data_IF_406332142332
#
_entry.id   IF_406332142332
#
_cell.length_a   1.000
_cell.length_b   1.000
_cell.length_c   1.000
_cell.angle_alpha   90.00
_cell.angle_beta   90.00
_cell.angle_gamma   90.00
#
_symmetry.space_group_name_H-M   'P 1'
#
loop_
_entity.id
_entity.type
_entity.pdbx_description
1 polymer ?
#
# COMPACT_ATOMS: atom_id res chain seq x y z
N UNK A 1 3.51 24.35 12.74
CA UNK A 1 2.30 23.97 11.82
C UNK A 1 2.18 22.66 12.88
N UNK A 2 1.01 22.25 12.94
CA UNK A 2 0.86 21.27 13.68
C UNK A 2 0.99 19.82 12.71
N UNK A 3 1.47 18.94 13.40
CA UNK A 3 1.67 17.22 12.43
C UNK A 3 0.50 17.55 11.71
N UNK A 4 -1.19 17.09 12.51
CA UNK A 4 -2.00 16.85 11.79
C UNK A 4 -2.23 17.55 10.45
N UNK A 5 -2.45 18.82 10.44
CA UNK A 5 -2.36 19.61 9.44
C UNK A 5 -1.87 19.45 8.49
N UNK A 6 0.08 19.45 8.60
CA UNK A 6 0.45 19.10 7.47
C UNK A 6 0.68 17.72 6.89
N UNK A 7 0.13 16.67 7.56
CA UNK A 7 -0.56 15.30 7.18
C UNK A 7 -1.78 15.37 6.04
N UNK A 8 -2.89 16.43 6.27
CA UNK A 8 -3.14 16.82 5.83
C UNK A 8 -3.41 17.36 4.70
N UNK A 9 -2.34 18.19 4.22
CA UNK A 9 -2.17 19.30 3.40
C UNK A 9 -1.28 17.98 2.56
N UNK A 10 -0.52 17.53 3.27
CA UNK A 10 0.05 16.27 2.04
C UNK A 10 -0.62 15.33 1.62
N UNK A 11 -1.64 14.70 2.25
CA UNK A 11 -2.63 14.06 1.37
C UNK A 11 -3.62 14.32 0.67
N UNK A 12 -3.83 15.64 0.58
CA UNK A 12 -4.84 16.08 -0.53
C UNK A 12 -3.68 16.69 -1.10
N UNK A 13 -3.03 17.63 -1.48
CA UNK A 13 -1.88 17.30 -2.56
C UNK A 13 -1.66 15.83 -3.57
N UNK A 14 -1.50 15.06 -2.59
CA UNK A 14 -1.18 13.35 -3.28
C UNK A 14 -2.66 13.05 -3.87
N UNK A 15 -3.60 13.31 -3.65
CA UNK A 15 -5.13 13.03 -4.32
C UNK A 15 -4.82 14.03 -5.65
N UNK A 16 -4.63 15.26 -5.57
CA UNK A 16 -5.57 16.24 -6.33
C UNK A 16 -4.51 17.03 -7.44
N UNK A 17 -3.24 16.66 -7.14
CA UNK A 17 -1.94 16.80 -7.77
C UNK A 17 -1.64 15.68 -8.71
N UNK A 18 -1.00 14.51 -7.40
CA UNK A 18 -0.73 13.59 -7.59
C UNK A 18 -1.55 12.26 -8.43
N UNK A 19 -2.70 12.69 -8.73
CA UNK A 19 -3.85 11.90 -9.06
C UNK A 19 -3.27 10.68 -8.35
N UNK A 20 -3.39 10.08 -6.99
CA UNK A 20 -2.65 9.02 -6.34
C UNK A 20 -4.33 8.36 -6.26
N UNK A 21 -4.43 6.96 -6.13
CA UNK A 21 -5.31 5.74 -6.20
C UNK A 21 -5.93 6.42 -4.77
N UNK A 22 -7.16 6.15 -4.11
CA UNK A 22 -7.68 6.38 -3.27
C UNK A 22 -7.11 5.21 -1.94
N UNK A 23 -7.13 3.90 -2.33
CA UNK A 23 -6.31 3.12 -1.44
C UNK A 23 -4.83 3.08 -0.92
N UNK A 24 -4.21 4.02 -2.12
CA UNK A 24 -2.59 4.49 -1.93
C UNK A 24 -2.53 5.70 -0.94
N UNK A 25 -4.03 6.58 -0.68
CA UNK A 25 -4.15 7.80 -0.13
C UNK A 25 -4.75 6.93 1.68
N UNK A 26 -5.50 5.77 1.28
CA UNK A 26 -5.59 5.23 2.95
C UNK A 26 -4.35 4.54 3.47
N UNK A 27 -3.44 3.93 2.57
CA UNK A 27 -2.39 3.57 3.40
C UNK A 27 -1.16 4.75 3.82
N UNK A 28 -0.85 5.63 2.44
CA UNK A 28 -0.53 6.72 3.37
C UNK A 28 -0.36 7.26 4.45
N UNK A 29 -2.20 7.63 4.53
CA UNK A 29 -2.71 8.34 6.49
C UNK A 29 -2.55 7.15 6.67
N UNK A 30 -2.72 5.80 7.03
CA UNK A 30 -2.52 5.08 7.88
C UNK A 30 -0.81 5.15 8.55
N UNK A 31 0.05 5.18 7.99
CA UNK A 31 1.22 5.43 7.50
C UNK A 31 1.84 6.06 8.59
N UNK A 32 1.32 7.25 8.31
CA UNK A 32 1.69 8.90 8.63
C UNK A 32 1.27 8.53 10.29
N UNK A 33 -0.05 8.30 10.37
CA UNK A 33 -0.67 7.83 11.59
C UNK A 33 0.21 7.57 12.70
N UNK A 34 0.84 6.41 11.90
CA UNK A 34 1.58 5.44 12.99
C UNK A 34 2.80 6.10 13.31
N UNK A 35 3.36 6.97 12.98
CA UNK A 35 4.59 8.17 12.57
C UNK A 35 3.82 9.24 13.50
N UNK A 36 3.27 9.83 13.32
CA UNK A 36 2.59 10.67 14.55
C UNK A 36 2.11 10.05 16.10
N UNK A 37 1.71 9.15 15.89
CA UNK A 37 1.29 8.58 17.42
C UNK A 37 3.01 7.98 17.96
N UNK A 38 3.54 7.79 17.48
CA UNK A 38 5.48 7.86 17.82
C UNK A 38 5.82 9.03 18.31
N UNK A 39 5.69 9.88 17.46
CA UNK A 39 6.13 11.43 17.86
C UNK A 39 5.35 11.62 19.22
N UNK A 40 3.81 11.96 19.12
CA UNK A 40 3.08 12.19 20.55
C UNK A 40 3.91 11.26 21.65
N UNK A 41 4.51 10.28 21.75
CA UNK A 41 4.91 9.39 22.74
C UNK A 41 6.14 10.31 23.35
N UNK A 42 6.80 10.67 21.92
CA UNK A 42 8.40 11.51 22.33
C UNK A 42 8.14 12.75 22.70
N UNK A 43 6.74 13.48 22.55
CA UNK A 43 6.91 15.01 22.91
C UNK A 43 7.11 15.66 21.63
N UNK A 44 7.46 15.39 20.59
CA UNK A 44 7.67 16.40 19.36
C UNK A 44 6.10 16.61 18.80
N UNK A 45 5.97 17.46 18.85
CA UNK A 45 4.64 18.08 18.25
C UNK A 45 4.86 18.48 17.09
N UNK A 46 5.67 19.72 16.50
CA UNK A 46 6.21 20.05 15.21
C UNK A 46 7.31 19.37 14.16
N UNK A 47 6.53 19.64 12.99
CA UNK A 47 7.40 18.65 11.99
C UNK A 47 9.05 19.36 12.05
N UNK A 48 9.53 20.52 11.95
CA UNK A 48 10.52 21.32 12.23
C UNK A 48 11.50 20.36 13.61
N UNK A 49 11.09 19.71 14.23
CA UNK A 49 11.59 19.19 15.77
C UNK A 49 11.77 17.75 14.90
N UNK A 50 11.82 17.67 13.98
CA UNK A 50 11.51 16.14 13.51
C UNK A 50 13.22 15.79 13.26
N UNK A 51 14.07 15.67 13.84
CA UNK A 51 15.51 14.80 13.63
C UNK A 51 15.87 13.60 12.55
N UNK A 52 16.68 13.72 11.80
CA UNK A 52 16.86 12.24 11.21
C UNK A 52 17.21 11.32 12.35
N UNK A 53 17.72 11.35 13.28
CA UNK A 53 17.82 10.48 14.78
C UNK A 53 16.37 10.15 15.14
N UNK A 54 15.32 11.10 14.84
CA UNK A 54 14.20 10.75 15.73
C UNK A 54 13.34 9.64 14.43
N UNK A 55 13.82 9.85 13.28
CA UNK A 55 13.30 8.80 12.31
C UNK A 55 13.50 7.37 12.20
N UNK A 56 14.99 7.63 12.27
CA UNK A 56 15.75 5.88 12.68
C UNK A 56 14.97 5.27 14.13
N UNK A 57 15.20 6.13 15.32
CA UNK A 57 14.86 5.64 16.31
C UNK A 57 13.14 5.15 15.90
N UNK A 58 12.49 5.99 15.29
CA UNK A 58 11.10 5.38 14.78
C UNK A 58 11.22 4.24 14.16
N UNK A 59 12.20 4.16 13.38
CA UNK A 59 12.31 2.82 12.31
C UNK A 59 12.81 1.80 12.92
N UNK A 60 13.69 2.00 14.35
CA UNK A 60 14.01 1.11 15.27
C UNK A 60 12.63 0.31 15.86
N UNK A 61 12.23 1.30 16.66
CA UNK A 61 10.94 0.84 17.16
C UNK A 61 9.84 0.16 16.40
N UNK A 62 9.59 0.49 15.44
CA UNK A 62 8.64 -0.42 14.07
C UNK A 62 9.43 -1.78 13.89
N UNK A 63 10.75 -2.35 14.39
CA UNK A 63 11.15 -3.53 13.47
C UNK A 63 10.99 -4.54 15.54
N UNK A 64 10.67 -3.85 16.19
CA UNK A 64 10.02 -4.49 17.35
C UNK A 64 8.63 -5.24 16.92
N UNK A 65 8.07 -4.97 16.35
CA UNK A 65 6.59 -5.10 15.84
C UNK A 65 7.13 -6.43 14.90
N UNK A 66 7.95 -7.16 14.83
CA UNK A 66 7.68 -8.02 13.43
C UNK A 66 7.49 -7.96 12.22
N UNK A 67 7.32 -6.54 11.90
CA UNK A 67 6.92 -6.05 10.68
C UNK A 67 7.42 -6.96 9.06
N UNK A 68 6.98 -7.30 8.24
CA UNK A 68 7.35 -7.82 7.02
C UNK A 68 8.49 -6.97 6.44
N UNK A 69 9.19 -7.30 5.66
CA UNK A 69 10.67 -6.21 5.16
C UNK A 69 9.94 -5.44 4.03
N UNK A 70 8.73 -6.16 3.59
CA UNK A 70 8.11 -5.41 2.17
C UNK A 70 7.16 -4.51 2.92
N UNK A 71 6.49 -4.65 3.76
CA UNK A 71 5.41 -3.40 4.39
C UNK A 71 6.91 -2.33 5.04
N UNK A 72 7.56 -2.69 5.83
CA UNK A 72 8.36 -1.41 6.34
C UNK A 72 9.17 -0.95 5.12
N UNK A 73 9.63 -1.77 4.11
CA UNK A 73 9.95 -0.55 2.65
C UNK A 73 8.88 0.24 2.02
N UNK A 74 7.65 -0.49 1.85
CA UNK A 74 6.37 0.60 1.72
C UNK A 74 6.20 1.72 2.53
N UNK A 75 6.34 1.86 3.89
CA UNK A 75 6.56 2.72 5.14
C UNK A 75 7.51 3.52 5.00
N UNK A 76 8.83 3.20 4.63
CA UNK A 76 10.15 4.14 4.27
C UNK A 76 9.66 5.05 3.07
N UNK A 77 8.85 4.05 2.16
CA UNK A 77 8.99 5.28 0.72
C UNK A 77 7.84 6.61 0.97
N UNK A 78 6.76 5.63 2.03
CA UNK A 78 5.91 6.61 2.13
C UNK A 78 6.39 8.30 3.35
N UNK A 79 7.22 8.00 3.92
CA UNK A 79 8.06 8.70 4.76
C UNK A 79 8.73 9.64 4.00
N UNK A 80 9.67 9.16 2.92
CA UNK A 80 10.37 9.73 1.67
C UNK A 80 9.37 10.74 1.19
N UNK A 81 8.14 9.78 0.63
CA UNK A 81 7.34 11.12 -0.09
C UNK A 81 6.81 12.51 0.59
N UNK A 82 6.68 12.37 2.04
CA UNK A 82 6.20 12.99 3.18
C UNK A 82 7.26 14.02 3.14
N UNK A 83 8.05 13.49 3.17
CA UNK A 83 9.85 14.73 3.77
C UNK A 83 10.17 15.52 2.90
N UNK A 84 9.98 14.56 1.52
CA UNK A 84 10.49 15.67 0.43
C UNK A 84 9.17 16.25 0.25
N UNK A 85 7.81 16.21 0.29
CA UNK A 85 6.69 17.09 0.29
C UNK A 85 6.94 18.66 0.79
N UNK A 86 7.18 17.87 2.52
CA UNK A 86 7.85 19.23 3.85
C UNK A 86 8.98 20.39 2.64
N UNK A 87 9.87 19.41 2.12
CA UNK A 87 11.13 20.21 2.15
C UNK A 87 11.07 21.09 1.09
N UNK A 88 9.95 20.52 -0.37
CA UNK A 88 9.55 21.43 -1.37
C UNK A 88 8.60 22.54 -1.24
N UNK A 89 7.73 22.63 -0.29
CA UNK A 89 6.64 23.15 0.06
C UNK A 89 7.43 24.29 1.62
N UNK A 90 8.55 24.11 1.92
CA UNK A 90 9.70 24.99 2.66
C UNK A 90 8.88 24.57 4.02
N UNK A 91 8.44 24.18 4.61
CA UNK A 91 7.90 23.92 5.80
C UNK A 91 9.43 23.05 6.81
N UNK A 92 9.96 22.59 6.05
CA UNK A 92 11.25 21.90 6.84
C UNK A 92 12.30 22.63 6.07
N UNK A 93 13.79 23.02 6.30
CA UNK A 93 14.81 23.14 6.08
C UNK A 93 15.86 22.04 5.64
N UNK A 94 15.58 20.60 6.26
CA UNK A 94 16.50 19.80 5.87
C UNK A 94 15.52 18.85 5.92
N UNK A 95 15.80 17.36 5.24
CA UNK A 95 15.26 16.49 5.37
C UNK A 95 15.63 15.50 6.06
N UNK A 96 14.83 14.86 6.55
CA UNK A 96 15.65 13.77 8.26
C UNK A 96 15.66 12.72 7.00
N UNK A 97 14.91 12.23 5.84
CA UNK A 97 14.97 11.54 4.69
C UNK A 97 16.40 11.03 3.88
N UNK A 98 16.56 11.99 3.38
CA UNK A 98 17.57 12.29 2.94
C UNK A 98 18.78 10.69 3.11
N UNK A 99 19.43 10.51 3.94
CA UNK A 99 20.68 9.53 3.98
C UNK A 99 20.13 8.58 4.64
N UNK A 100 18.70 8.13 4.99
CA UNK A 100 18.28 7.11 5.22
C UNK A 100 18.30 6.09 4.02
N UNK A 101 19.04 4.95 3.86
CA UNK A 101 18.48 3.94 3.06
C UNK A 101 16.99 2.61 3.04
N UNK A 102 16.86 2.79 1.89
CA UNK A 102 15.60 1.51 2.32
C UNK A 102 16.30 0.30 2.37
N UNK A 103 15.87 -0.60 3.38
CA UNK A 103 16.21 -2.01 3.37
C UNK A 103 16.32 -2.60 2.19
N UNK A 104 16.84 -3.42 2.00
CA UNK A 104 17.34 -4.51 0.90
C UNK A 104 16.26 -5.03 0.87
N UNK A 105 15.42 -4.74 -0.72
CA UNK A 105 14.29 -6.43 -0.75
C UNK A 105 14.95 -7.31 -0.88
N UNK A 106 14.43 -8.40 -0.24
CA UNK A 106 15.04 -9.73 -1.05
C UNK A 106 13.88 -9.88 -1.81
N UNK A 107 14.59 -10.42 -2.98
CA UNK A 107 13.61 -10.79 -4.18
C UNK A 107 12.73 -12.03 -3.81
N UNK A 108 11.71 -12.60 -3.70
CA UNK A 108 11.09 -13.47 -3.56
C UNK A 108 10.54 -13.28 -4.65
N UNK A 109 11.05 -14.59 -5.67
CA UNK A 109 10.66 -15.37 -6.69
C UNK A 109 9.33 -15.86 -6.35
N UNK A 110 7.97 -15.21 -7.18
CA UNK A 110 6.50 -15.38 -6.53
C UNK A 110 6.77 -17.06 -6.49
N UNK A 111 5.75 -17.57 -6.18
CA UNK A 111 5.77 -19.63 -6.00
C UNK A 111 4.79 -19.32 -7.51
N UNK A 112 5.09 -20.08 -8.69
CA UNK A 112 4.52 -20.07 -9.33
C UNK A 112 3.58 -21.29 -9.58
N UNK A 113 1.82 -21.69 -9.78
CA UNK A 113 1.52 -22.87 -9.72
C UNK A 113 1.42 -23.83 -11.41
N UNK A 114 1.47 -24.93 -10.99
CA UNK A 114 1.75 -25.95 -12.05
C UNK A 114 0.45 -26.23 -12.75
N UNK A 115 -0.09 -26.22 -13.70
CA UNK A 115 -1.25 -26.74 -14.76
C UNK A 115 -2.00 -27.31 -13.97
N UNK A 116 -1.34 -28.27 -13.40
CA UNK A 116 -2.33 -29.67 -12.64
C UNK A 116 -2.84 -28.96 -11.36
N UNK A 117 -1.57 -27.96 -10.71
CA UNK A 117 -2.67 -27.29 -9.47
C UNK A 117 -3.61 -26.49 -9.80
N UNK A 118 -3.14 -25.92 -10.92
CA UNK A 118 -4.47 -24.73 -11.42
C UNK A 118 -5.82 -25.46 -11.89
N UNK A 119 -5.40 -26.32 -12.45
CA UNK A 119 -6.82 -27.24 -12.55
C UNK A 119 -7.60 -28.02 -11.30
N UNK A 120 -6.84 -28.30 -10.58
CA UNK A 120 -6.97 -28.68 -8.79
C UNK A 120 -8.04 -27.61 -7.91
N UNK A 121 -6.96 -26.54 -8.25
CA UNK A 121 -8.49 -25.07 -8.15
C UNK A 121 -9.46 -25.28 -8.82
N UNK A 122 -9.67 -25.14 -10.02
CA UNK A 122 -10.77 -24.34 -11.03
C UNK A 122 -11.77 -25.43 -10.56
N UNK A 123 -11.36 -26.91 -10.17
CA UNK A 123 -12.24 -28.15 -9.94
C UNK A 123 -12.60 -28.28 -8.57
N UNK A 124 -12.09 -27.65 -7.53
CA UNK A 124 -12.84 -27.46 -6.18
C UNK A 124 -14.25 -27.33 -5.73
N UNK A 125 -14.46 -26.01 -6.80
CA UNK A 125 -15.84 -25.68 -6.30
C UNK A 125 -17.32 -26.82 -6.97
N UNK A 126 -17.82 -26.82 -5.64
CA UNK A 126 -18.74 -28.11 -6.20
C UNK A 126 -20.41 -26.77 -7.41
N UNK A 127 -20.09 -27.46 -8.70
CA UNK A 127 -21.22 -26.37 -9.44
C UNK A 127 -22.73 -27.07 -9.46
N UNK A 128 -22.55 -28.13 -8.95
CA UNK A 128 -24.46 -28.47 -8.78
C UNK A 128 -25.24 -27.65 -7.81
N UNK A 129 -24.24 -26.58 -7.19
CA UNK A 129 -25.16 -25.40 -5.81
C UNK A 129 -24.89 -24.24 -6.50
N UNK A 130 -25.51 -23.37 -6.39
CA UNK A 130 -25.53 -21.70 -7.01
C UNK A 130 -24.17 -21.41 -6.28
N UNK A 131 -23.74 -20.89 -5.70
CA UNK A 131 -22.68 -20.58 -5.01
C UNK A 131 -21.62 -21.63 -5.64
N UNK A 132 -21.71 -22.55 -5.64
CA UNK A 132 -20.29 -23.52 -6.89
C UNK A 132 -20.21 -22.81 -7.84
N UNK A 133 -21.26 -22.54 -8.73
CA UNK A 133 -21.36 -22.38 -9.94
C UNK A 133 -20.68 -20.94 -10.00
N UNK A 134 -20.86 -20.13 -8.98
CA UNK A 134 -20.85 -18.70 -9.13
C UNK A 134 -18.93 -18.78 -8.63
N UNK A 135 -18.52 -19.15 -7.78
CA UNK A 135 -17.19 -19.14 -7.33
C UNK A 135 -16.05 -19.97 -8.44
N UNK A 136 -16.98 -21.11 -9.32
CA UNK A 136 -15.76 -21.91 -10.55
C UNK A 136 -16.01 -20.76 -11.67
N UNK A 137 -16.83 -20.00 -11.73
CA UNK A 137 -16.92 -18.82 -12.88
C UNK A 137 -15.68 -17.76 -12.52
N UNK A 138 -15.53 -17.08 -11.20
CA UNK A 138 -15.07 -16.24 -10.87
C UNK A 138 -14.02 -16.97 -10.91
N UNK A 139 -13.12 -18.04 -10.63
CA UNK A 139 -11.81 -18.44 -10.90
C UNK A 139 -11.35 -18.69 -11.88
N UNK A 140 -12.55 -19.08 -12.98
CA UNK A 140 -12.47 -19.66 -14.74
C UNK A 140 -11.68 -18.09 -15.10
N UNK A 141 -12.52 -17.24 -15.06
CA UNK A 141 -12.52 -15.21 -15.51
C UNK A 141 -10.98 -15.31 -14.95
N UNK A 142 -10.45 -15.22 -14.18
CA UNK A 142 -9.22 -14.41 -13.37
C UNK A 142 -8.16 -15.37 -14.01
N UNK A 143 -8.38 -16.31 -14.00
CA UNK A 143 -7.25 -17.55 -15.36
C UNK A 143 -7.13 -17.13 -16.28
N UNK A 144 -8.60 -17.04 -17.08
CA UNK A 144 -8.27 -17.39 -18.14
C UNK A 144 -8.15 -15.49 -18.75
N UNK A 145 -8.05 -14.20 -18.02
CA UNK A 145 -8.22 -12.85 -18.31
C UNK A 145 -6.96 -12.69 -17.43
N UNK A 146 -6.37 -12.75 -16.30
CA UNK A 146 -5.70 -12.17 -15.26
C UNK A 146 -5.91 -10.94 -14.82
N UNK A 147 -7.18 -11.01 -14.89
CA UNK A 147 -8.28 -9.48 -14.14
C UNK A 147 -7.52 -9.79 -12.61
N UNK A 148 -7.82 -8.47 -11.80
CA UNK A 148 -7.42 -9.02 -10.57
C UNK A 148 -9.20 -8.54 -10.01
N UNK A 149 -9.28 -9.34 -8.40
CA UNK A 149 -9.90 -9.38 -7.64
C UNK A 149 -11.12 -8.39 -7.79
N UNK A 150 -10.41 -7.12 -7.91
CA UNK A 150 -11.43 -6.10 -7.72
C UNK A 150 -11.98 -5.85 -8.98
N UNK A 151 -11.69 -5.98 -10.04
CA UNK A 151 -11.94 -6.04 -11.48
C UNK A 151 -12.87 -6.68 -12.00
N UNK A 152 -12.78 -7.99 -11.62
CA UNK A 152 -14.26 -8.63 -11.50
C UNK A 152 -15.13 -8.57 -10.92
N UNK A 153 -15.22 -8.25 -9.72
CA UNK A 153 -16.46 -8.08 -8.62
C UNK A 153 -16.89 -6.69 -8.88
N UNK A 154 -16.56 -6.25 -9.90
CA UNK A 154 -17.26 -4.94 -10.84
C UNK A 154 -17.71 -4.81 -12.05
N UNK A 155 -17.41 -5.95 -12.76
CA UNK A 155 -17.69 -6.85 -14.32
C UNK A 155 -19.39 -6.54 -14.40
N UNK A 156 -20.12 -5.87 -15.21
CA UNK A 156 -21.35 -6.02 -15.72
C UNK A 156 -22.08 -6.36 -16.81
N UNK A 157 -22.57 -6.78 -16.66
CA UNK A 157 -23.07 -7.93 -17.92
C UNK A 157 -22.86 -7.23 -19.53
N UNK A 158 -23.17 -5.97 -19.12
CA UNK A 158 -22.99 -4.88 -20.13
C UNK A 158 -21.36 -4.73 -20.98
N UNK A 159 -20.63 -5.61 -20.27
CA UNK A 159 -19.04 -5.37 -19.92
C UNK A 159 -18.63 -6.84 -20.95
N UNK A 160 -19.62 -7.95 -21.37
CA UNK A 160 -19.28 -9.10 -21.60
C UNK A 160 -20.09 -9.12 -22.69
N UNK A 161 -19.26 -9.43 -24.02
CA UNK A 161 -19.44 -9.52 -25.60
C UNK A 161 -19.14 -11.23 -25.81
N UNK A 162 -20.74 -11.74 -25.78
CA UNK A 162 -19.92 -13.16 -25.59
C UNK A 162 -19.91 -13.78 -27.21
N UNK A 163 -20.31 -12.77 -28.27
CA UNK A 163 -20.29 -13.34 -29.24
C UNK A 163 -18.64 -12.57 -30.11
N UNK A 164 -18.21 -12.24 -29.06
CA UNK A 164 -16.68 -12.31 -29.76
C UNK A 164 -15.65 -13.14 -29.47
N UNK A 165 -15.81 -13.85 -29.12
CA UNK A 165 -14.90 -14.70 -28.49
C UNK A 165 -14.26 -14.75 -26.95
#
# INVERSE_FOLDING_TARGET
MKLTEVIEDFLNTMRVEEGLAENSIISYKQELNRMMTYLNRQGIEKVQDISQDTVLDHLKWMNEDHLATSTRSHYVSTLRHFFRYLKLDGVIEDNPMEKISLPKKTQHLPAVLTLDEVDRILATPDITKPLGLRDRTLLETLYSTGMRVSEIIHIKLEDIHLDMG
#
